data_IF_751246865239
#
_entry.id   IF_751246865239
#
_cell.length_a   1.000
_cell.length_b   1.000
_cell.length_c   1.000
_cell.angle_alpha   90.00
_cell.angle_beta   90.00
_cell.angle_gamma   90.00
#
_symmetry.space_group_name_H-M   'P 1'
#
loop_
_entity.id
_entity.type
_entity.pdbx_description
1 polymer ?
#
# COMPACT_ATOMS: atom_id res chain seq x y z
N UNK A 1 -41.34 5.14 -5.25
CA UNK A 1 -40.59 4.94 -6.86
C UNK A 1 -39.47 5.95 -7.28
N UNK A 2 -38.69 5.95 -7.40
CA UNK A 2 -37.48 6.59 -8.12
C UNK A 2 -37.54 8.19 -8.99
N UNK A 3 -36.32 9.20 -8.45
CA UNK A 3 -36.21 9.32 -9.52
C UNK A 3 -34.91 10.33 -8.47
N UNK A 4 -33.35 10.49 -8.36
CA UNK A 4 -33.29 11.82 -8.10
C UNK A 4 -32.05 12.41 -9.60
N UNK A 5 -32.00 13.28 -9.66
CA UNK A 5 -31.40 13.94 -10.78
C UNK A 5 -30.41 13.49 -10.59
N UNK A 6 -29.32 12.81 -11.88
CA UNK A 6 -27.95 12.54 -11.81
C UNK A 6 -27.18 13.95 -12.10
N UNK A 7 -25.96 14.34 -11.36
CA UNK A 7 -25.31 15.20 -11.36
C UNK A 7 -24.03 14.26 -12.36
N UNK A 8 -23.70 14.61 -13.85
CA UNK A 8 -22.96 14.24 -14.06
C UNK A 8 -21.21 15.11 -14.04
N UNK A 9 -20.87 14.34 -12.90
CA UNK A 9 -19.29 15.10 -12.55
C UNK A 9 -18.16 14.31 -13.65
N UNK A 10 -17.76 14.54 -14.54
CA UNK A 10 -16.69 14.45 -15.78
C UNK A 10 -15.41 14.65 -14.57
N UNK A 11 -14.55 14.14 -14.03
CA UNK A 11 -13.81 14.26 -13.36
C UNK A 11 -12.37 12.69 -12.49
N UNK A 12 -11.74 12.84 -12.95
CA UNK A 12 -10.03 11.85 -12.46
C UNK A 12 -10.92 10.40 -12.72
N UNK A 13 -10.30 9.38 -12.75
CA UNK A 13 -10.06 8.55 -12.61
C UNK A 13 -9.96 8.35 -11.25
N UNK A 14 -10.59 7.95 -10.61
CA UNK A 14 -11.05 7.58 -9.06
C UNK A 14 -10.48 6.00 -9.38
N UNK A 15 -9.57 5.52 -8.93
CA UNK A 15 -9.08 4.21 -8.29
C UNK A 15 -10.06 3.88 -7.12
N UNK A 16 -11.56 3.27 -6.87
CA UNK A 16 -12.09 2.75 -6.30
C UNK A 16 -11.35 1.76 -5.71
N UNK A 17 -10.55 1.75 -4.80
CA UNK A 17 -10.23 0.85 -3.70
C UNK A 17 -11.11 1.16 -2.80
N UNK A 18 -12.41 0.10 -2.97
CA UNK A 18 -13.30 -0.24 -1.93
C UNK A 18 -12.93 -0.86 -1.10
N UNK A 19 -12.78 -0.58 0.09
CA UNK A 19 -12.62 -1.74 1.06
C UNK A 19 -13.78 -2.62 0.83
N UNK A 20 -14.35 -3.94 0.86
CA UNK A 20 -15.08 -4.38 0.91
C UNK A 20 -15.99 -3.76 1.86
N UNK A 21 -17.23 -3.93 2.35
CA UNK A 21 -18.15 -3.78 3.86
C UNK A 21 -17.13 -4.78 4.95
N UNK A 22 -17.06 -4.01 5.45
CA UNK A 22 -16.17 -5.33 6.68
C UNK A 22 -17.11 -5.93 7.85
N UNK A 23 -17.30 -6.92 8.32
CA UNK A 23 -17.98 -7.67 8.60
C UNK A 23 -17.62 -7.07 10.26
N UNK A 24 -17.02 -6.84 10.85
CA UNK A 24 -16.97 -6.29 12.07
C UNK A 24 -17.64 -4.99 12.34
N UNK A 25 -17.90 -5.32 13.52
CA UNK A 25 -18.88 -3.87 14.44
C UNK A 25 -18.20 -2.83 13.99
N UNK A 26 -19.09 -1.71 14.09
CA UNK A 26 -17.71 -0.49 14.56
C UNK A 26 -17.00 -0.28 15.02
N UNK A 27 -16.07 0.55 15.83
CA UNK A 27 -15.29 0.39 16.77
C UNK A 27 -16.37 1.64 17.95
N UNK A 28 -16.03 1.72 19.08
CA UNK A 28 -17.01 1.75 19.92
C UNK A 28 -16.35 3.02 20.91
N UNK A 29 -16.64 4.17 20.71
CA UNK A 29 -16.00 5.10 21.79
C UNK A 29 -14.90 5.85 21.52
N UNK A 30 -14.09 6.84 21.52
CA UNK A 30 -12.78 6.95 21.55
C UNK A 30 -11.34 7.03 21.94
N UNK A 31 -11.70 5.90 23.10
CA UNK A 31 -10.50 5.01 23.70
C UNK A 31 -10.00 4.24 22.46
N UNK A 32 -9.01 4.43 21.50
CA UNK A 32 -8.62 3.32 20.44
C UNK A 32 -7.47 2.25 21.21
N UNK A 33 -7.08 2.26 22.50
CA UNK A 33 -6.67 1.31 23.35
C UNK A 33 -7.13 -0.05 23.14
N UNK A 34 -9.01 0.13 23.75
CA UNK A 34 -10.27 -0.54 23.48
C UNK A 34 -10.41 -1.25 22.06
N UNK A 35 -10.58 -0.94 21.04
CA UNK A 35 -10.75 -1.10 19.90
C UNK A 35 -9.87 -2.51 19.45
N UNK A 36 -11.04 -3.74 19.56
CA UNK A 36 -10.40 -4.58 19.35
C UNK A 36 -11.84 -5.24 18.41
N UNK A 37 -11.07 -6.20 17.35
CA UNK A 37 -12.58 -6.79 16.80
C UNK A 37 -13.23 -5.62 16.44
N UNK A 38 -12.90 -4.55 15.60
CA UNK A 38 -14.03 -3.77 15.04
C UNK A 38 -13.41 -3.06 14.09
N UNK A 39 -14.51 -2.51 13.07
CA UNK A 39 -13.81 -1.50 12.07
C UNK A 39 -14.06 -0.15 12.34
N UNK A 40 -12.98 0.34 12.06
CA UNK A 40 -12.95 2.07 12.59
C UNK A 40 -11.91 3.16 11.91
N UNK A 41 -12.50 4.07 11.70
CA UNK A 41 -11.57 5.31 10.95
C UNK A 41 -10.58 5.79 11.84
N UNK A 42 -9.93 6.76 11.88
CA UNK A 42 -8.92 7.61 12.49
C UNK A 42 -7.81 8.02 11.55
N UNK A 43 -7.65 9.62 12.05
CA UNK A 43 -6.33 9.87 12.21
C UNK A 43 -5.51 9.89 13.28
N UNK A 44 -4.35 9.29 12.74
CA UNK A 44 -3.08 8.52 13.62
C UNK A 44 -2.38 9.88 13.62
N UNK A 45 -1.04 10.47 14.40
CA UNK A 45 -0.17 10.60 14.43
C UNK A 45 0.92 10.05 14.28
N UNK A 46 1.91 9.99 13.27
CA UNK A 46 2.88 8.95 13.08
C UNK A 46 3.96 8.43 13.88
N UNK A 47 3.27 7.37 14.79
CA UNK A 47 4.28 6.78 15.92
C UNK A 47 4.39 5.90 15.92
N UNK A 48 4.33 5.33 14.49
CA UNK A 48 4.32 3.55 14.33
C UNK A 48 5.34 2.94 13.59
N UNK A 49 6.22 3.42 13.49
CA UNK A 49 7.50 2.99 13.12
C UNK A 49 8.97 3.91 13.30
N UNK A 50 9.65 3.77 13.28
CA UNK A 50 11.09 4.57 13.36
C UNK A 50 11.62 4.82 11.85
N UNK A 51 11.08 4.00 10.71
CA UNK A 51 11.22 4.27 9.72
C UNK A 51 10.41 5.19 8.84
N UNK A 52 9.67 5.76 9.32
CA UNK A 52 8.64 6.88 8.90
C UNK A 52 8.65 8.40 9.92
N UNK A 53 9.09 8.08 11.42
CA UNK A 53 9.20 9.01 12.06
C UNK A 53 9.51 10.69 11.97
N UNK A 54 11.13 10.85 10.93
CA UNK A 54 11.38 11.95 10.51
C UNK A 54 10.67 12.36 9.54
N UNK A 55 9.90 11.49 8.00
CA UNK A 55 9.73 12.03 7.41
C UNK A 55 8.33 12.89 7.71
N UNK A 56 7.60 12.14 8.29
CA UNK A 56 6.23 12.54 8.81
C UNK A 56 5.98 13.36 10.84
N UNK A 57 7.06 13.30 10.96
CA UNK A 57 6.86 13.91 11.92
C UNK A 57 5.75 15.55 12.06
N UNK A 58 4.69 15.27 12.75
CA UNK A 58 3.88 16.00 12.97
C UNK A 58 2.67 15.90 12.39
N UNK A 59 2.75 15.18 11.34
CA UNK A 59 1.57 14.89 10.30
C UNK A 59 1.01 13.86 10.63
N UNK A 60 -0.38 13.46 10.35
CA UNK A 60 -1.13 12.33 10.52
C UNK A 60 -1.50 11.24 9.25
N UNK A 61 -1.31 9.84 9.45
CA UNK A 61 -2.24 9.33 8.59
C UNK A 61 -3.87 9.41 8.72
N UNK A 62 -4.67 9.12 7.50
CA UNK A 62 -5.47 8.61 7.49
C UNK A 62 -5.77 7.00 7.73
N UNK A 63 -6.31 6.32 8.85
CA UNK A 63 -6.50 4.87 8.70
C UNK A 63 -8.33 5.01 8.38
N UNK A 64 -8.73 3.78 7.74
CA UNK A 64 -9.61 2.71 8.05
C UNK A 64 -9.95 1.50 7.77
N UNK A 65 -10.15 0.44 8.66
CA UNK A 65 -9.95 -0.93 8.83
C UNK A 65 -10.05 -1.16 9.95
N UNK A 66 -9.69 -2.99 9.93
CA UNK A 66 -9.70 -3.29 11.33
C UNK A 66 -8.95 -2.92 12.31
N UNK A 67 -9.20 -3.45 14.01
CA UNK A 67 -8.84 -3.25 14.96
C UNK A 67 -8.31 -4.35 15.94
N UNK A 68 -7.19 -4.26 16.39
CA UNK A 68 -7.24 -5.71 17.31
C UNK A 68 -6.59 -4.99 18.35
N UNK A 69 -6.79 -5.13 19.53
CA UNK A 69 -6.12 -4.45 20.55
C UNK A 69 -5.10 -3.14 20.64
N UNK A 70 -6.27 -2.59 20.32
CA UNK A 70 -5.87 -0.92 19.98
C UNK A 70 -5.02 -0.75 18.64
N UNK A 71 -4.40 -1.63 18.05
CA UNK A 71 -3.45 -1.63 16.89
C UNK A 71 -4.33 -2.00 15.48
N UNK A 72 -4.06 -1.61 14.39
CA UNK A 72 -4.26 -1.41 12.98
C UNK A 72 -3.79 -3.36 12.58
N UNK A 73 -5.16 -3.81 12.54
CA UNK A 73 -4.71 -5.25 11.93
C UNK A 73 -5.88 -6.03 10.77
N UNK A 74 -5.82 -7.07 10.72
CA UNK A 74 -6.61 -7.56 9.27
C UNK A 74 -6.53 -6.38 7.93
N UNK A 75 -7.80 -6.47 7.49
CA UNK A 75 -8.04 -5.76 6.61
C UNK A 75 -7.72 -4.11 6.78
N UNK A 76 -7.44 -3.30 5.71
CA UNK A 76 -6.98 -1.74 5.94
C UNK A 76 -6.87 -1.04 4.68
N UNK A 77 -6.99 0.27 4.83
CA UNK A 77 -6.41 1.65 4.10
C UNK A 77 -5.82 2.37 4.81
N UNK A 78 -4.49 2.55 4.62
CA UNK A 78 -3.71 3.68 4.93
C UNK A 78 -3.51 4.92 3.88
N UNK A 79 -3.89 6.05 4.62
CA UNK A 79 -3.54 7.03 3.79
C UNK A 79 -2.60 7.98 4.11
N UNK A 80 -1.09 8.06 3.45
CA UNK A 80 0.33 9.05 4.05
C UNK A 80 0.13 10.57 3.37
N UNK A 81 0.19 11.56 4.31
CA UNK A 81 0.54 13.29 4.35
C UNK A 81 1.04 13.41 2.80
N UNK A 82 1.89 12.39 1.91
CA UNK A 82 2.26 12.33 0.69
C UNK A 82 1.67 12.06 -0.17
N UNK A 83 0.54 11.57 -0.04
CA UNK A 83 -0.59 10.97 -1.14
C UNK A 83 -0.37 9.35 -1.04
N UNK A 84 0.90 8.59 -0.61
CA UNK A 84 0.65 7.29 -0.71
C UNK A 84 -0.10 6.67 -0.44
N UNK A 85 -0.87 5.33 -1.05
CA UNK A 85 -1.94 4.81 -0.10
C UNK A 85 -1.67 3.40 -0.22
N UNK A 86 -2.04 2.64 0.92
CA UNK A 86 -1.59 1.06 1.19
C UNK A 86 -2.98 0.49 1.45
N UNK A 87 -3.28 -0.64 0.72
CA UNK A 87 -4.75 -1.14 0.80
C UNK A 87 -4.14 -2.52 0.99
N UNK A 88 -4.55 -3.30 2.21
CA UNK A 88 -4.66 -4.82 2.03
C UNK A 88 -4.58 -4.78 3.57
N UNK A 89 -3.64 -6.09 3.85
CA UNK A 89 -3.46 -7.00 5.21
C UNK A 89 -3.23 -5.66 6.40
N UNK A 90 -2.56 -5.94 7.51
CA UNK A 90 -2.19 -5.18 8.62
C UNK A 90 -1.71 -5.81 9.71
N UNK A 91 -0.46 -5.56 10.05
CA UNK A 91 -0.65 -6.53 11.85
C UNK A 91 0.74 -5.51 12.62
N UNK A 92 0.16 -5.72 13.58
CA UNK A 92 0.60 -4.20 14.96
C UNK A 92 1.20 -3.25 14.11
N UNK A 93 0.06 -2.98 13.11
CA UNK A 93 0.04 -1.25 12.68
C UNK A 93 0.94 -1.27 11.44
N UNK A 94 1.80 -2.38 10.75
CA UNK A 94 2.55 -2.53 9.86
C UNK A 94 2.06 -3.07 8.35
N UNK A 95 1.94 -2.94 7.19
CA UNK A 95 1.73 -3.36 5.68
C UNK A 95 2.15 -5.31 6.24
N UNK A 96 1.70 -6.02 5.76
CA UNK A 96 1.92 -7.70 6.51
C UNK A 96 1.40 -8.71 5.42
N UNK A 97 1.56 -9.30 4.69
CA UNK A 97 0.47 -10.83 4.08
C UNK A 97 0.43 -9.98 2.37
N UNK A 98 -0.87 -10.04 2.06
CA UNK A 98 -1.10 -9.41 0.81
C UNK A 98 -1.62 -7.71 0.80
N UNK A 99 -1.12 -6.87 -0.52
CA UNK A 99 -1.68 -5.67 -0.39
C UNK A 99 -1.04 -4.85 -1.61
N UNK A 100 -1.90 -3.64 -1.90
CA UNK A 100 -1.31 -2.87 -2.54
C UNK A 100 -0.96 -1.80 -2.36
N UNK A 101 0.70 -0.50 -2.75
CA UNK A 101 0.70 -0.07 -2.49
C UNK A 101 0.99 1.18 -3.47
N UNK A 102 0.56 2.47 -3.45
CA UNK A 102 0.22 3.45 -4.56
C UNK A 102 1.26 4.70 -4.24
N UNK A 103 1.58 4.91 -5.44
CA UNK A 103 2.80 6.26 -4.71
C UNK A 103 2.62 7.44 -6.37
N UNK A 104 1.77 8.43 -5.57
CA UNK A 104 1.47 9.37 -6.59
C UNK A 104 2.39 10.25 -7.25
N UNK A 105 3.15 10.76 -6.60
CA UNK A 105 4.30 11.31 -6.41
C UNK A 105 5.54 10.71 -6.81
N UNK A 106 6.80 11.08 -7.62
CA UNK A 106 7.87 10.65 -7.98
C UNK A 106 8.58 10.28 -6.63
N UNK A 107 9.45 9.38 -6.11
CA UNK A 107 10.28 9.16 -5.20
C UNK A 107 11.84 8.78 -5.86
N UNK A 108 12.82 8.63 -4.93
CA UNK A 108 14.13 8.26 -5.34
C UNK A 108 14.40 7.37 -6.52
N UNK A 109 13.27 6.18 -6.14
CA UNK A 109 13.44 4.97 -6.64
C UNK A 109 12.22 4.31 -7.55
N UNK A 110 11.41 5.31 -7.40
CA UNK A 110 10.18 5.13 -8.13
C UNK A 110 9.43 6.50 -8.99
N UNK A 111 8.83 6.16 -10.42
CA UNK A 111 8.46 7.09 -10.78
C UNK A 111 7.03 7.55 -10.40
N UNK A 112 6.35 8.45 -10.35
CA UNK A 112 5.22 9.37 -10.13
C UNK A 112 3.75 8.06 -10.95
N UNK A 113 3.01 7.74 -10.07
CA UNK A 113 1.91 6.58 -10.45
C UNK A 113 2.80 5.11 -10.55
N UNK A 114 3.62 5.35 -9.61
CA UNK A 114 3.83 3.90 -9.46
C UNK A 114 3.12 2.60 -8.30
N UNK A 115 2.67 1.43 -8.82
CA UNK A 115 1.85 0.88 -8.21
C UNK A 115 2.63 -0.48 -7.87
N UNK A 116 2.69 -0.72 -6.85
CA UNK A 116 3.38 -2.41 -6.01
C UNK A 116 1.82 -3.15 -5.51
N UNK A 117 1.97 -4.47 -5.97
CA UNK A 117 1.19 -5.21 -5.55
C UNK A 117 1.79 -6.55 -5.00
N UNK A 118 1.56 -6.92 -4.03
CA UNK A 118 2.37 -8.28 -3.55
C UNK A 118 1.82 -8.53 -1.86
N UNK A 119 3.62 -9.18 -1.78
CA UNK A 119 3.63 -9.44 -0.24
C UNK A 119 4.40 -8.34 0.44
N UNK A 120 3.95 -8.07 1.45
CA UNK A 120 4.52 -7.28 2.59
C UNK A 120 5.00 -8.24 3.64
N UNK A 121 6.56 -7.30 4.78
CA UNK A 121 6.49 -7.81 6.24
C UNK A 121 7.04 -6.80 6.87
N UNK A 122 6.74 -6.75 7.75
CA UNK A 122 6.77 -5.39 8.81
C UNK A 122 6.78 -4.12 7.58
N UNK A 123 6.06 -3.78 6.70
CA UNK A 123 5.90 -2.21 6.19
C UNK A 123 6.83 -2.57 5.19
N UNK A 124 7.65 -3.43 4.63
CA UNK A 124 8.32 -3.63 3.69
C UNK A 124 7.91 -4.43 2.16
N UNK A 125 7.81 -4.14 0.99
CA UNK A 125 7.78 -5.56 0.45
C UNK A 125 8.94 -6.29 0.43
N UNK A 126 8.25 -7.41 -0.14
CA UNK A 126 9.14 -9.17 0.58
C UNK A 126 8.03 -9.86 -0.18
N UNK A 127 8.82 -10.93 -0.31
CA UNK A 127 7.99 -12.16 -0.88
C UNK A 127 7.95 -12.14 -2.65
N UNK A 128 6.93 -12.52 -3.15
CA UNK A 128 6.42 -12.24 -4.37
C UNK A 128 5.60 -10.84 -4.83
N UNK A 129 5.68 -9.82 -5.97
CA UNK A 129 5.07 -9.03 -6.38
C UNK A 129 5.43 -8.36 -7.55
N UNK A 130 4.63 -7.49 -7.90
CA UNK A 130 4.77 -6.96 -9.01
C UNK A 130 4.85 -4.67 -8.81
N UNK A 131 5.99 -4.53 -9.11
CA UNK A 131 5.77 -2.90 -9.35
C UNK A 131 5.60 -2.78 -11.17
N UNK A 132 4.52 -1.89 -11.43
CA UNK A 132 4.51 -1.30 -12.18
C UNK A 132 4.36 0.11 -12.49
N UNK A 133 5.30 0.80 -13.28
CA UNK A 133 5.47 2.47 -13.12
C UNK A 133 4.63 3.30 -14.40
N UNK A 134 3.98 4.28 -14.47
CA UNK A 134 3.60 5.14 -14.78
C UNK A 134 3.26 4.93 -16.36
N UNK A 135 4.91 4.80 -16.94
CA UNK A 135 5.29 4.80 -18.31
C UNK A 135 5.12 3.23 -18.98
N UNK A 136 4.24 1.94 -17.82
CA UNK A 136 4.10 1.18 -18.40
C UNK A 136 4.98 -0.49 -18.53
N UNK A 137 6.27 0.26 -17.65
CA UNK A 137 6.93 -0.47 -16.88
C UNK A 137 7.05 -1.38 -15.98
N UNK A 138 7.49 -2.74 -15.95
CA UNK A 138 6.88 -3.16 -14.66
C UNK A 138 8.59 -4.24 -14.20
N UNK A 139 7.92 -4.45 -13.13
CA UNK A 139 9.18 -5.18 -12.37
C UNK A 139 7.83 -6.89 -11.76
N UNK A 140 8.34 -8.25 -12.15
CA UNK A 140 7.86 -9.46 -11.49
C UNK A 140 8.47 -9.96 -11.17
N UNK A 141 8.93 -10.55 -9.83
CA UNK A 141 9.46 -11.03 -9.00
C UNK A 141 9.75 -11.25 -7.65
N UNK A 142 10.54 -11.24 -7.15
CA UNK A 142 10.53 -11.95 -6.06
C UNK A 142 11.05 -10.41 -5.01
N UNK A 143 11.16 -9.82 -3.64
CA UNK A 143 11.29 -9.15 -3.51
C UNK A 143 12.13 -8.88 -1.53
N UNK A 144 13.06 -8.55 -1.64
CA UNK A 144 13.24 -8.67 0.02
C UNK A 144 14.15 -6.92 0.74
N UNK A 145 13.09 -7.09 1.27
CA UNK A 145 13.08 -5.51 2.65
C UNK A 145 13.38 -4.23 1.51
N UNK A 146 11.91 -4.27 0.74
CA UNK A 146 11.94 -3.45 -0.61
C UNK A 146 12.54 -3.27 -1.80
N UNK A 147 13.09 -4.37 -1.62
CA UNK A 147 14.37 -4.58 -3.08
C UNK A 147 14.17 -5.33 -3.93
N UNK A 148 14.27 -5.69 -5.47
CA UNK A 148 14.18 -6.72 -5.62
C UNK A 148 15.79 -7.42 -5.59
N UNK A 149 14.94 -9.03 -5.57
CA UNK A 149 16.23 -10.09 -4.88
C UNK A 149 15.53 -11.54 -5.86
N UNK A 150 16.57 -12.51 -5.90
CA UNK A 150 16.28 -13.65 -6.74
C UNK A 150 15.80 -13.49 -8.06
N UNK A 151 14.66 -14.30 -8.42
CA UNK A 151 14.02 -14.72 -9.86
C UNK A 151 13.31 -13.53 -10.08
N UNK A 152 13.26 -12.57 -10.84
CA UNK A 152 12.22 -11.79 -11.42
C UNK A 152 12.47 -11.51 -13.03
N UNK A 153 11.60 -10.66 -13.39
CA UNK A 153 11.74 -10.44 -14.92
C UNK A 153 11.29 -8.43 -15.06
N UNK A 154 12.24 -7.78 -15.63
CA UNK A 154 11.72 -6.30 -16.00
C UNK A 154 11.45 -6.33 -17.05
N UNK A 155 10.13 -5.55 -17.51
CA UNK A 155 9.33 -5.39 -18.63
C UNK A 155 9.84 -4.08 -18.88
N UNK A 156 10.34 -3.44 -19.93
CA UNK A 156 10.35 -1.99 -20.52
C UNK A 156 9.57 -1.42 -20.82
N UNK A 157 8.95 -0.57 -21.09
CA UNK A 157 7.67 0.70 -21.57
C UNK A 157 7.77 -0.30 -22.80
N UNK A 158 9.05 0.16 -23.45
CA UNK A 158 9.46 -0.28 -25.27
C UNK A 158 9.49 -1.96 -25.56
N UNK A 159 8.89 -2.75 -24.66
CA UNK A 159 8.77 -4.21 -25.05
C UNK A 159 10.05 -4.97 -24.58
N UNK A 160 11.19 -4.16 -24.48
CA UNK A 160 12.53 -4.97 -23.90
C UNK A 160 12.42 -5.69 -22.87
N UNK A 161 13.00 -6.96 -22.49
CA UNK A 161 13.15 -7.42 -21.11
C UNK A 161 14.40 -7.91 -21.01
N UNK A 162 14.33 -7.79 -19.49
CA UNK A 162 15.32 -8.09 -18.39
C UNK A 162 15.33 -9.38 -17.21
N UNK A 163 15.26 -10.55 -18.19
CA UNK A 163 14.95 -11.60 -17.18
C UNK A 163 16.25 -12.14 -16.46
N UNK A 164 16.34 -12.59 -14.94
CA UNK A 164 17.22 -13.57 -14.32
C UNK A 164 17.40 -13.56 -13.13
N UNK A 165 18.57 -13.26 -11.71
CA UNK A 165 18.41 -13.20 -10.94
C UNK A 165 19.33 -11.67 -10.54
N UNK A 166 18.02 -11.22 -9.78
CA UNK A 166 18.21 -9.77 -9.06
C UNK A 166 19.08 -9.29 -7.34
N UNK A 167 19.59 -8.62 -7.28
CA UNK A 167 19.82 -8.26 -5.73
C UNK A 167 20.49 -6.38 -6.26
N UNK A 168 19.57 -6.31 -4.76
CA UNK A 168 19.98 -4.98 -4.28
C UNK A 168 18.91 -4.22 -5.67
N UNK A 169 18.15 -4.71 -6.58
CA UNK A 169 17.85 -3.41 -7.78
C UNK A 169 18.26 -3.73 -8.76
N UNK A 170 19.49 -4.49 -8.74
CA UNK A 170 20.87 -4.68 -9.93
C UNK A 170 19.96 -6.39 -10.63
N UNK A 171 20.23 -6.69 -12.02
CA UNK A 171 20.31 -7.73 -12.68
C UNK A 171 21.43 -8.26 -12.61
N UNK A 172 22.24 -9.85 -11.56
CA UNK A 172 23.55 -10.09 -11.47
C UNK A 172 23.94 -11.33 -11.99
N UNK A 173 22.70 -11.70 -13.03
CA UNK A 173 22.31 -13.38 -13.89
C UNK A 173 21.42 -13.23 -14.89
N UNK A 174 21.56 -13.82 -16.15
CA UNK A 174 20.76 -13.96 -16.98
C UNK A 174 20.17 -15.05 -17.01
N UNK A 175 18.70 -15.27 -17.16
CA UNK A 175 17.97 -16.81 -17.78
C UNK A 175 17.19 -16.79 -18.76
#
# INVERSE_FOLDING_TARGET
MKKLLGIVILGLMFFNIVLADSSLPNCKGTDTFKWTNCFGTEEKSIAYDQLYKDKYKDKKILYQGEYRNGKLHGQGTITFPDGIKYVGELKYNKPYGHGTMLFPEPKPIFYNDTKYVGEFKYGLFNGQGTITYANGTKFVGNFRDGSYYGLGTYTFANGTVDKGIWKNNKLIELN
#
